data_IF_181158859551
#
_entry.id   IF_181158859551
#
_cell.length_a   1.000
_cell.length_b   1.000
_cell.length_c   1.000
_cell.angle_alpha   90.00
_cell.angle_beta   90.00
_cell.angle_gamma   90.00
#
_symmetry.space_group_name_H-M   'P 1'
#
loop_
_entity.id
_entity.type
_entity.pdbx_description
1 polymer ?
#
# COMPACT_ATOMS: atom_id res chain seq x y z
N UNK A 1 6.97 7.07 -12.65
CA UNK A 1 6.73 5.88 -11.44
C UNK A 1 5.28 5.97 -10.61
N UNK A 2 4.90 4.88 -10.32
CA UNK A 2 3.96 4.57 -9.56
C UNK A 2 4.47 3.36 -8.79
N UNK A 3 4.02 3.08 -7.57
CA UNK A 3 3.78 1.88 -6.70
C UNK A 3 2.89 1.85 -5.64
N UNK A 4 2.21 0.87 -4.78
CA UNK A 4 1.61 0.97 -3.52
C UNK A 4 2.05 0.02 -2.86
N UNK A 5 1.49 0.32 -1.33
CA UNK A 5 2.21 -0.90 -0.22
C UNK A 5 1.05 -0.82 0.80
N UNK A 6 0.89 -1.88 1.77
CA UNK A 6 0.51 -1.67 2.89
C UNK A 6 1.19 -1.14 4.25
N UNK A 7 1.17 -0.02 4.54
CA UNK A 7 1.79 0.37 5.91
C UNK A 7 1.16 -0.15 7.05
N UNK A 8 2.30 -1.35 7.63
CA UNK A 8 1.61 -1.75 8.91
C UNK A 8 2.32 -1.02 9.97
N UNK A 9 2.25 -0.69 11.04
CA UNK A 9 2.71 -0.06 12.41
C UNK A 9 3.17 -1.35 13.03
N UNK A 10 4.42 -0.64 13.62
CA UNK A 10 4.87 -1.70 14.79
C UNK A 10 3.79 -1.75 15.54
N UNK A 11 3.70 -3.53 15.50
CA UNK A 11 2.11 -3.53 16.59
C UNK A 11 3.09 -3.44 17.43
N UNK A 12 3.77 -3.65 17.81
CA UNK A 12 4.41 -3.61 19.29
C UNK A 12 4.75 -2.42 20.06
N UNK A 13 4.92 -1.67 19.33
CA UNK A 13 5.25 -0.10 19.51
C UNK A 13 3.54 0.27 19.94
N UNK A 14 2.61 0.36 18.61
CA UNK A 14 1.20 1.25 18.74
C UNK A 14 0.79 -0.42 18.11
N UNK A 15 -0.04 -1.35 18.61
CA UNK A 15 -0.98 -2.28 18.62
C UNK A 15 -2.38 -2.03 18.37
N UNK A 16 -2.69 -0.48 18.38
CA UNK A 16 -3.97 -0.07 18.17
C UNK A 16 -4.15 1.01 16.92
N UNK A 17 -2.85 0.97 16.01
CA UNK A 17 -2.95 1.70 14.89
C UNK A 17 -3.11 1.55 13.66
N UNK A 18 -4.12 2.03 13.10
CA UNK A 18 -4.43 1.67 11.45
C UNK A 18 -3.83 1.11 10.48
N UNK A 19 -3.65 0.39 9.91
CA UNK A 19 -3.07 -0.28 8.84
C UNK A 19 -3.77 0.85 7.76
N UNK A 20 -2.55 1.22 6.67
CA UNK A 20 -2.76 1.88 6.24
C UNK A 20 -2.52 1.62 4.49
N UNK A 21 -3.44 2.02 3.61
CA UNK A 21 -2.39 1.57 1.96
C UNK A 21 -2.12 2.93 1.85
N UNK A 22 -1.25 2.62 0.92
CA UNK A 22 -0.46 3.89 0.70
C UNK A 22 -0.09 3.78 -0.74
N UNK A 23 -0.14 4.41 -1.47
CA UNK A 23 0.51 4.77 -3.09
C UNK A 23 1.24 6.36 -3.42
N UNK A 24 2.08 5.95 -4.16
CA UNK A 24 2.83 7.02 -4.49
C UNK A 24 3.30 6.90 -6.18
N UNK A 25 3.04 8.03 -6.81
CA UNK A 25 2.83 8.88 -8.20
C UNK A 25 3.41 9.70 -8.28
N UNK A 26 4.90 9.29 -8.93
CA UNK A 26 6.20 10.65 -9.42
C UNK A 26 5.53 10.92 -10.91
N UNK A 27 5.17 12.41 -10.83
CA UNK A 27 4.45 12.55 -12.45
C UNK A 27 5.33 13.87 -12.63
N UNK A 28 5.23 14.56 -14.30
CA UNK A 28 5.50 15.99 -14.35
C UNK A 28 4.15 17.10 -13.95
N UNK A 29 4.52 17.98 -13.25
CA UNK A 29 4.04 19.07 -12.80
C UNK A 29 2.99 19.47 -13.10
N UNK A 30 2.70 19.71 -14.86
CA UNK A 30 1.85 20.23 -15.31
C UNK A 30 0.65 18.69 -16.02
N UNK A 31 1.05 17.81 -15.13
CA UNK A 31 0.60 16.29 -15.42
C UNK A 31 -0.38 15.97 -14.03
N UNK A 32 0.15 16.91 -12.93
CA UNK A 32 -0.63 16.06 -11.69
C UNK A 32 -2.27 15.92 -11.85
N UNK A 33 -2.86 16.73 -12.08
CA UNK A 33 -4.73 16.47 -12.25
C UNK A 33 -4.89 15.43 -12.96
N UNK A 34 -4.18 15.19 -13.88
CA UNK A 34 -4.63 13.95 -14.73
C UNK A 34 -4.12 13.03 -13.80
N UNK A 35 -3.40 13.11 -13.61
CA UNK A 35 -2.40 11.79 -12.84
C UNK A 35 -2.86 11.34 -11.41
N UNK A 36 -3.87 12.53 -10.79
CA UNK A 36 -4.63 12.36 -9.75
C UNK A 36 -5.94 11.82 -9.82
N UNK A 37 -6.11 12.28 -11.03
CA UNK A 37 -7.91 11.58 -11.63
C UNK A 37 -7.65 10.20 -12.22
N UNK A 38 -6.63 9.50 -12.35
CA UNK A 38 -6.49 8.39 -12.89
C UNK A 38 -6.03 7.58 -11.42
N UNK A 39 -5.21 7.81 -10.54
CA UNK A 39 -4.89 7.57 -9.10
C UNK A 39 -6.56 6.83 -8.15
N UNK A 40 -7.30 8.25 -8.22
CA UNK A 40 -8.41 8.37 -7.90
C UNK A 40 -9.28 7.34 -8.29
N UNK A 41 -9.30 7.29 -9.74
CA UNK A 41 -10.39 6.62 -10.56
C UNK A 41 -9.80 4.56 -9.93
N UNK A 42 -8.48 4.21 -10.10
CA UNK A 42 -8.20 3.39 -10.18
C UNK A 42 -8.36 2.55 -8.37
N UNK A 43 -8.04 3.95 -7.45
CA UNK A 43 -8.65 3.77 -5.76
C UNK A 43 -10.20 3.24 -5.80
N UNK A 44 -11.08 3.68 -6.60
CA UNK A 44 -12.38 3.62 -6.38
C UNK A 44 -13.13 2.42 -7.16
N UNK A 45 -12.08 1.97 -8.43
CA UNK A 45 -12.59 1.34 -9.32
C UNK A 45 -11.24 0.27 -9.59
N UNK A 46 -10.98 -0.44 -9.18
CA UNK A 46 -9.52 -1.34 -9.24
C UNK A 46 -9.99 -2.31 -10.71
N UNK A 47 -9.20 -2.12 -11.88
CA UNK A 47 -9.32 -3.01 -12.88
C UNK A 47 -8.80 -4.43 -12.04
N UNK A 48 -9.31 -5.44 -12.00
CA UNK A 48 -9.42 -6.90 -11.00
C UNK A 48 -8.88 -7.68 -12.63
N UNK A 49 -7.85 -8.16 -12.73
CA UNK A 49 -7.75 -9.02 -14.18
C UNK A 49 -6.81 -9.94 -13.64
N UNK A 50 -7.32 -11.26 -13.86
CA UNK A 50 -7.16 -12.49 -13.67
C UNK A 50 -5.32 -12.94 -13.85
N UNK A 51 -4.34 -12.11 -15.19
CA UNK A 51 -3.24 -12.64 -15.24
C UNK A 51 -2.46 -11.56 -14.53
N UNK A 52 -3.11 -10.16 -13.88
CA UNK A 52 -2.58 -9.42 -12.67
C UNK A 52 -2.47 -10.54 -11.75
N UNK A 53 -3.09 -10.94 -11.05
CA UNK A 53 -3.37 -11.79 -9.82
C UNK A 53 -2.26 -12.97 -10.33
N UNK A 54 -2.81 -13.53 -10.91
CA UNK A 54 -1.32 -14.67 -11.49
C UNK A 54 0.16 -14.61 -11.08
N UNK A 55 0.40 -13.28 -12.26
CA UNK A 55 1.74 -12.79 -11.93
C UNK A 55 2.10 -12.17 -10.16
N UNK A 56 1.07 -11.88 -9.63
CA UNK A 56 1.40 -11.08 -8.06
C UNK A 56 1.46 -12.41 -7.42
N UNK A 57 1.09 -13.54 -7.45
CA UNK A 57 1.14 -15.00 -7.08
C UNK A 57 2.39 -15.09 -7.23
N UNK A 58 2.87 -15.14 -8.40
CA UNK A 58 4.35 -15.88 -8.67
C UNK A 58 5.18 -14.51 -7.91
N UNK A 59 4.97 -13.26 -8.08
CA UNK A 59 5.93 -12.24 -7.55
C UNK A 59 6.13 -12.79 -5.87
N UNK A 60 4.90 -13.38 -5.39
CA UNK A 60 4.82 -13.77 -3.39
C UNK A 60 5.49 -14.81 -3.59
N UNK A 61 5.50 -15.71 -4.27
CA UNK A 61 6.13 -16.82 -4.10
C UNK A 61 7.90 -16.98 -4.17
N UNK A 62 7.83 -16.07 -4.93
CA UNK A 62 9.42 -16.09 -5.40
C UNK A 62 10.19 -15.08 -4.33
N UNK A 63 9.26 -13.59 -3.79
CA UNK A 63 9.93 -13.07 -2.81
C UNK A 63 10.21 -13.65 -1.71
N UNK A 64 9.31 -14.77 -1.24
CA UNK A 64 9.29 -15.72 -0.23
C UNK A 64 9.99 -16.69 -0.20
N UNK A 65 10.70 -17.62 -1.46
CA UNK A 65 11.54 -17.92 -1.41
C UNK A 65 13.15 -17.40 -1.72
N UNK A 66 13.02 -16.31 -1.78
CA UNK A 66 14.14 -15.31 -1.85
C UNK A 66 14.64 -14.71 -0.56
N UNK A 67 13.68 -14.20 0.26
CA UNK A 67 13.81 -14.02 1.36
C UNK A 67 14.00 -14.13 3.05
N UNK A 68 14.16 -16.27 2.44
CA UNK A 68 14.33 -16.81 4.14
C UNK A 68 15.71 -16.15 4.62
N UNK A 69 15.51 -16.47 5.88
CA UNK A 69 16.58 -15.87 6.85
C UNK A 69 17.74 -16.79 6.82
N UNK A 70 18.78 -16.15 6.62
CA UNK A 70 20.17 -16.41 7.15
C UNK A 70 20.54 -17.26 8.18
N UNK A 71 21.34 -18.27 8.08
CA UNK A 71 21.93 -18.80 9.34
C UNK A 71 21.70 -17.26 10.41
N UNK A 72 22.41 -16.70 10.54
CA UNK A 72 23.06 -15.62 11.56
C UNK A 72 21.66 -14.84 11.82
N UNK A 73 20.40 -14.80 11.13
CA UNK A 73 19.51 -13.72 11.56
C UNK A 73 18.17 -14.84 11.98
N UNK A 74 18.43 -15.99 11.54
CA UNK A 74 17.24 -17.12 12.04
C UNK A 74 16.68 -17.12 13.67
N UNK A 75 17.73 -16.87 14.25
CA UNK A 75 17.37 -16.71 15.59
C UNK A 75 16.18 -15.37 16.02
N UNK A 76 17.17 -14.39 15.28
CA UNK A 76 16.39 -12.83 15.57
C UNK A 76 15.04 -12.58 14.95
N UNK A 77 14.72 -13.78 13.47
CA UNK A 77 13.51 -13.88 13.01
C UNK A 77 12.27 -14.54 13.69
N UNK A 78 13.02 -15.89 14.63
CA UNK A 78 12.03 -16.42 15.34
C UNK A 78 11.05 -16.05 16.27
N UNK A 79 12.26 -14.97 17.14
CA UNK A 79 12.21 -14.45 18.16
C UNK A 79 10.91 -13.26 17.85
N UNK A 80 11.18 -12.32 16.70
CA UNK A 80 10.50 -11.59 16.07
C UNK A 80 8.66 -12.09 15.66
N UNK A 81 8.89 -13.68 15.01
CA UNK A 81 7.92 -14.29 14.66
C UNK A 81 6.85 -13.93 15.87
N UNK A 82 7.56 -14.78 17.00
CA UNK A 82 6.47 -15.12 19.02
C UNK A 82 6.59 -13.67 19.16
N UNK A 83 7.15 -12.75 19.25
CA UNK A 83 6.88 -11.59 19.38
C UNK A 83 5.32 -10.75 18.82
N UNK A 84 5.26 -10.76 17.66
CA UNK A 84 4.29 -10.66 16.88
C UNK A 84 3.18 -11.99 17.11
N UNK A 85 3.51 -12.79 17.73
CA UNK A 85 1.83 -13.64 18.31
C UNK A 85 1.95 -14.82 16.96
N UNK A 86 2.77 -14.73 15.86
CA UNK A 86 2.73 -15.84 15.03
C UNK A 86 3.24 -17.24 15.84
N UNK A 87 2.52 -18.51 15.71
CA UNK A 87 2.77 -19.60 15.97
C UNK A 87 3.38 -20.40 15.43
N UNK A 88 3.17 -20.24 13.95
CA UNK A 88 4.01 -20.86 13.02
C UNK A 88 4.83 -19.44 12.11
N UNK A 89 5.70 -19.88 11.29
CA UNK A 89 6.22 -19.47 10.57
C UNK A 89 5.26 -18.48 9.18
N UNK A 90 5.07 -17.13 9.36
CA UNK A 90 4.35 -16.71 8.14
C UNK A 90 4.45 -17.21 7.14
N UNK A 91 5.74 -17.01 6.48
CA UNK A 91 6.06 -17.39 5.10
C UNK A 91 5.44 -19.19 4.43
N UNK A 92 6.02 -19.52 5.34
CA UNK A 92 5.08 -21.25 5.43
C UNK A 92 3.61 -21.06 4.86
N UNK A 93 3.11 -20.50 6.06
CA UNK A 93 1.72 -20.45 6.57
C UNK A 93 1.16 -19.36 4.52
N UNK A 94 2.10 -18.36 4.19
CA UNK A 94 1.40 -17.62 2.82
C UNK A 94 1.71 -18.83 1.72
N UNK A 95 2.82 -19.38 1.38
CA UNK A 95 3.65 -20.48 0.59
C UNK A 95 1.90 -21.39 0.65
N UNK A 96 1.69 -21.70 1.75
CA UNK A 96 0.03 -22.94 1.77
C UNK A 96 -1.06 -22.22 1.59
N UNK A 97 -1.44 -20.89 1.16
CA UNK A 97 -3.02 -19.94 0.95
C UNK A 97 -2.81 -19.69 -0.52
N UNK A 98 -1.63 -19.15 -0.61
CA UNK A 98 -1.41 -18.52 -1.90
C UNK A 98 -2.22 -19.22 -3.03
N UNK A 99 -1.88 -20.53 -3.49
CA UNK A 99 -2.44 -20.96 -4.28
C UNK A 99 -4.10 -21.22 -4.06
N UNK A 100 -4.48 -20.99 -3.49
CA UNK A 100 -5.98 -21.26 -3.29
C UNK A 100 -6.64 -19.72 -3.14
N UNK A 101 -6.01 -18.87 -3.32
CA UNK A 101 -6.32 -17.30 -3.90
C UNK A 101 -6.62 -16.76 -5.21
N UNK A 102 -7.80 -16.56 -5.17
CA UNK A 102 -8.31 -16.24 -6.38
C UNK A 102 -8.37 -15.22 -6.87
N UNK A 103 -9.35 -14.53 -7.97
CA UNK A 103 -9.64 -13.07 -8.79
C UNK A 103 -11.02 -12.79 -7.58
N UNK A 104 -11.97 -13.69 -7.36
CA UNK A 104 -12.56 -13.51 -6.12
C UNK A 104 -12.39 -12.90 -5.09
N UNK A 105 -11.08 -13.42 -4.03
CA UNK A 105 -10.28 -13.33 -3.26
C UNK A 105 -10.27 -11.65 -2.92
N UNK A 106 -9.48 -11.64 -4.03
CA UNK A 106 -8.67 -9.98 -4.49
C UNK A 106 -9.74 -9.17 -4.25
N UNK A 107 -10.73 -9.15 -5.36
CA UNK A 107 -12.39 -8.61 -5.62
C UNK A 107 -12.50 -8.16 -4.52
N UNK A 108 -12.95 -9.64 -3.19
CA UNK A 108 -13.57 -9.04 -2.20
C UNK A 108 -12.47 -8.33 -0.86
N UNK A 109 -11.62 -8.48 -0.85
CA UNK A 109 -10.60 -8.12 0.02
C UNK A 109 -10.67 -6.45 -0.67
N UNK A 110 -10.40 -6.32 -2.03
CA UNK A 110 -10.40 -4.74 -2.35
C UNK A 110 -11.66 -3.81 -2.38
N UNK A 111 -13.11 -4.15 -2.04
CA UNK A 111 -14.39 -3.97 -1.98
C UNK A 111 -14.29 -3.78 -0.28
N UNK A 112 -13.85 -4.84 0.35
CA UNK A 112 -14.10 -4.15 2.17
C UNK A 112 -13.08 -3.18 2.55
N UNK A 113 -11.92 -3.37 1.76
CA UNK A 113 -10.65 -2.40 2.90
C UNK A 113 -9.98 -1.19 1.97
N UNK A 114 -10.54 -1.74 0.65
CA UNK A 114 -10.38 -0.03 -0.30
C UNK A 114 -11.05 0.83 -1.24
N UNK A 115 -11.72 0.05 -1.68
CA UNK A 115 -12.56 0.80 -2.25
C UNK A 115 -13.49 2.20 -1.98
N UNK A 116 -14.03 1.88 -0.88
CA UNK A 116 -14.86 3.18 -0.02
C UNK A 116 -14.24 3.21 1.11
N UNK A 117 -12.63 3.22 1.52
CA UNK A 117 -12.38 4.04 2.32
C UNK A 117 -11.93 5.07 1.98
N UNK A 118 -11.91 6.33 3.27
CA UNK A 118 -11.21 7.71 3.12
C UNK A 118 -9.89 7.69 2.88
N UNK A 119 -9.96 8.40 1.97
CA UNK A 119 -8.68 8.77 1.08
C UNK A 119 -7.49 10.05 1.67
N UNK A 120 -6.77 10.34 1.60
CA UNK A 120 -6.29 11.05 2.07
C UNK A 120 -4.72 11.86 0.89
N UNK A 121 -4.80 12.55 0.14
CA UNK A 121 -3.81 13.31 -1.30
C UNK A 121 -2.51 14.34 -0.54
N UNK A 122 -1.33 13.51 -0.70
CA UNK A 122 -0.42 14.50 -0.09
C UNK A 122 0.11 15.04 -1.50
N UNK A 123 0.26 15.92 -1.73
CA UNK A 123 1.04 16.72 -3.16
C UNK A 123 1.89 17.50 -2.48
N UNK A 124 3.28 17.29 -3.52
CA UNK A 124 4.65 17.85 -3.00
C UNK A 124 5.07 18.40 -4.68
N UNK A 125 4.86 19.94 -5.06
CA UNK A 125 5.14 20.47 -6.38
C UNK A 125 4.73 21.85 -6.10
N UNK A 126 5.09 22.28 -7.63
CA UNK A 126 4.89 23.77 -7.35
C UNK A 126 3.24 24.20 -7.25
N UNK A 127 2.78 24.74 -6.15
CA UNK A 127 1.61 25.53 -6.33
C UNK A 127 0.98 26.16 -7.35
N UNK A 128 2.13 26.91 -8.49
CA UNK A 128 1.88 27.99 -9.63
C UNK A 128 1.25 27.11 -10.63
N UNK A 129 1.91 25.58 -10.63
CA UNK A 129 1.34 24.64 -11.42
C UNK A 129 -0.01 23.66 -11.00
N UNK A 130 -0.75 23.87 -10.34
CA UNK A 130 -1.89 23.35 -9.50
C UNK A 130 -3.11 23.85 -10.16
N UNK A 131 -3.61 23.09 -10.26
CA UNK A 131 -5.34 23.66 -10.33
C UNK A 131 -5.78 23.68 -8.88
N UNK A 132 -6.20 25.06 -7.73
CA UNK A 132 -6.31 24.44 -6.91
C UNK A 132 -8.22 24.49 -6.54
N UNK A 133 -8.87 24.75 -7.53
CA UNK A 133 -10.01 24.73 -8.15
C UNK A 133 -10.36 23.51 -8.23
N UNK A 134 -10.02 22.96 -8.78
CA UNK A 134 -9.52 20.91 -9.63
C UNK A 134 -9.94 20.30 -7.83
N UNK A 135 -8.32 20.24 -7.25
CA UNK A 135 -8.58 19.73 -5.97
C UNK A 135 -9.32 19.82 -5.06
N UNK A 136 -9.89 20.94 -4.85
CA UNK A 136 -11.23 21.13 -3.87
C UNK A 136 -12.75 20.39 -4.15
N UNK A 137 -12.34 19.15 -5.34
CA UNK A 137 -13.04 18.42 -5.75
C UNK A 137 -12.70 17.40 -5.15
N UNK A 138 -11.89 17.06 -4.79
CA UNK A 138 -11.22 15.81 -4.00
C UNK A 138 -11.34 15.75 -2.45
N UNK A 139 -11.72 17.06 -2.05
CA UNK A 139 -12.03 17.48 -0.63
C UNK A 139 -11.28 18.23 -0.09
N UNK A 140 -11.43 18.78 1.16
CA UNK A 140 -10.47 20.12 1.95
C UNK A 140 -9.31 20.26 1.66
N UNK A 141 -8.93 21.47 1.17
CA UNK A 141 -7.32 21.64 0.90
C UNK A 141 -6.66 22.34 1.87
N UNK A 142 -5.66 21.67 2.00
CA UNK A 142 -4.84 22.23 3.46
C UNK A 142 -3.17 22.40 2.54
N UNK A 143 -3.00 23.75 2.89
CA UNK A 143 -1.75 24.41 2.24
C UNK A 143 -1.00 23.97 3.70
N UNK A 144 0.29 23.10 3.77
CA UNK A 144 1.56 23.49 4.17
C UNK A 144 2.57 24.05 3.73
N UNK A 145 3.30 24.38 4.96
CA UNK A 145 4.48 25.31 4.10
C UNK A 145 5.56 24.72 4.92
N UNK A 146 6.82 24.68 4.73
CA UNK A 146 8.27 24.07 5.12
C UNK A 146 8.11 24.11 6.61
N UNK A 147 7.99 25.01 6.89
CA UNK A 147 8.09 25.37 8.73
C UNK A 147 7.38 24.86 9.30
N UNK A 148 6.05 24.37 8.57
CA UNK A 148 4.60 23.39 9.41
C UNK A 148 5.38 21.60 9.65
N UNK A 149 6.39 21.57 8.65
CA UNK A 149 6.39 20.22 8.72
C UNK A 149 8.02 19.60 9.34
N UNK A 150 8.78 21.09 9.24
CA UNK A 150 10.22 20.57 10.13
C UNK A 150 9.78 21.29 12.07
N UNK A 151 9.33 20.55 12.61
CA UNK A 151 9.83 21.01 13.63
C UNK A 151 11.14 20.16 14.31
#
# INVERSE_FOLDING_TARGET
YAYGRWLQPDLLVHPQSPCAYTTRLGCQSDKTMAALGVLDSVLRKMPVREENVRTARQGLVNAVNNGYPTFRSLGSYVATCRLKGYTLDPDSVTLRLLPKLGIGDVSRFYQNHVQNTPACYIIVGDKRRLDMKQLKRYGRVVLLRKRDISR
#
